data_IF_804897377618
#
_entry.id   IF_804897377618
#
_cell.length_a   1.000
_cell.length_b   1.000
_cell.length_c   1.000
_cell.angle_alpha   90.00
_cell.angle_beta   90.00
_cell.angle_gamma   90.00
#
_symmetry.space_group_name_H-M   'P 1'
#
loop_
_entity.id
_entity.type
_entity.pdbx_description
1 polymer ?
#
# COMPACT_ATOMS: atom_id res chain seq x y z
N UNK A 1 10.54 24.71 3.76
CA UNK A 1 9.41 24.58 3.57
C UNK A 1 9.53 23.22 3.03
N UNK A 2 9.26 21.87 3.61
CA UNK A 2 9.27 20.71 3.40
C UNK A 2 7.84 20.53 1.96
N UNK A 3 8.51 20.54 0.57
CA UNK A 3 7.02 20.25 -0.16
C UNK A 3 6.29 19.24 0.20
N UNK A 4 5.54 18.83 0.75
CA UNK A 4 4.50 17.63 0.44
C UNK A 4 4.24 17.51 -0.93
N UNK A 5 4.42 16.56 -1.29
CA UNK A 5 3.60 16.50 -2.79
C UNK A 5 2.68 15.89 -2.49
N UNK A 6 1.45 16.68 -3.27
CA UNK A 6 0.04 16.24 -3.05
C UNK A 6 0.19 14.60 -3.77
N UNK A 7 -0.46 13.29 -3.03
CA UNK A 7 -0.73 12.73 -3.52
C UNK A 7 -1.67 12.10 -4.13
N UNK A 8 -1.44 12.43 -5.41
CA UNK A 8 -2.54 12.29 -6.81
C UNK A 8 -2.54 10.75 -7.34
N UNK A 9 -3.33 10.45 -7.90
CA UNK A 9 -3.86 9.53 -8.69
C UNK A 9 -2.81 9.06 -9.74
N UNK A 10 -2.60 10.21 -10.51
CA UNK A 10 -1.04 10.17 -11.95
C UNK A 10 0.01 9.91 -10.68
N UNK A 11 0.67 10.47 -9.61
CA UNK A 11 1.43 10.47 -8.92
C UNK A 11 1.89 9.03 -8.84
N UNK A 12 0.66 7.90 -7.92
CA UNK A 12 0.65 6.86 -8.13
C UNK A 12 0.61 5.60 -8.19
N UNK A 13 0.09 6.13 -9.82
CA UNK A 13 0.42 5.20 -10.79
C UNK A 13 1.97 5.25 -11.56
N UNK A 14 2.53 6.28 -11.61
CA UNK A 14 3.93 6.62 -11.65
C UNK A 14 4.67 5.81 -10.74
N UNK A 15 4.43 5.68 -9.88
CA UNK A 15 5.37 4.88 -8.29
C UNK A 15 4.56 3.26 -8.28
N UNK A 16 3.61 2.64 -9.82
CA UNK A 16 3.39 1.33 -9.98
C UNK A 16 2.56 1.03 -9.07
N UNK A 17 1.69 1.65 -8.20
CA UNK A 17 0.43 1.43 -7.80
C UNK A 17 -0.37 1.29 -8.56
N UNK A 18 -1.57 0.44 -8.46
CA UNK A 18 -2.99 0.14 -9.36
C UNK A 18 -3.90 0.59 -7.95
N UNK A 19 -5.22 1.34 -8.96
CA UNK A 19 -6.50 1.41 -7.85
C UNK A 19 -7.32 -0.16 -8.04
N UNK A 20 -7.28 -0.68 -6.35
CA UNK A 20 -8.24 -1.54 -6.29
C UNK A 20 -9.54 -1.05 -5.70
N UNK A 21 -10.61 -0.83 -6.62
CA UNK A 21 -11.51 -0.36 -5.50
C UNK A 21 -12.82 -1.35 -5.91
N UNK A 22 -13.15 -2.15 -4.39
CA UNK A 22 -13.82 -3.02 -4.50
C UNK A 22 -15.40 -1.94 -3.72
N UNK A 23 -16.18 -2.32 -4.56
CA UNK A 23 -17.61 -1.94 -4.78
C UNK A 23 -18.45 -1.13 -3.09
N UNK A 24 -17.55 -0.22 -2.71
CA UNK A 24 -17.47 0.60 -1.48
C UNK A 24 -16.69 2.29 -0.70
N UNK A 25 -17.37 2.48 -0.07
CA UNK A 25 -16.50 3.87 0.80
C UNK A 25 -15.11 4.05 0.44
N UNK A 26 -14.43 2.86 0.53
CA UNK A 26 -12.54 2.85 0.79
C UNK A 26 -12.09 2.72 -0.81
N UNK A 27 -11.08 3.39 -0.89
CA UNK A 27 -10.22 3.83 -2.52
C UNK A 27 -9.27 3.14 -2.00
N UNK A 28 -8.82 1.70 -2.37
CA UNK A 28 -7.39 1.51 -2.14
C UNK A 28 -6.69 1.40 -3.02
N UNK A 29 -5.44 1.85 -3.03
CA UNK A 29 -4.02 2.05 -4.01
C UNK A 29 -3.16 0.78 -3.68
N UNK A 30 -2.65 -0.17 -4.97
CA UNK A 30 -1.66 -1.35 -4.35
C UNK A 30 -0.54 -1.11 -5.18
N UNK A 31 0.36 -1.47 -4.49
CA UNK A 31 1.57 -1.72 -5.06
C UNK A 31 2.34 -2.91 -4.69
N UNK A 32 2.53 -4.32 -5.45
CA UNK A 32 2.99 -5.51 -4.85
C UNK A 32 4.30 -5.13 -4.83
N UNK A 33 5.25 -5.15 -3.84
CA UNK A 33 6.36 -5.64 -3.42
C UNK A 33 6.61 -6.94 -3.57
N UNK A 34 6.30 -7.76 -3.00
CA UNK A 34 6.78 -9.32 -3.59
C UNK A 34 5.03 -10.57 -4.16
N UNK A 35 5.36 -11.61 -3.77
CA UNK A 35 4.19 -12.66 -4.10
C UNK A 35 3.03 -12.35 -2.52
N UNK A 36 3.70 -12.28 -1.81
CA UNK A 36 2.89 -12.41 -0.70
C UNK A 36 2.71 -10.98 0.00
N UNK A 37 3.39 -10.03 -0.64
CA UNK A 37 2.99 -8.67 0.29
C UNK A 37 2.73 -7.62 -0.77
N UNK A 38 1.88 -6.82 -0.43
CA UNK A 38 1.52 -5.38 -1.06
C UNK A 38 1.89 -4.34 -0.05
N UNK A 39 1.95 -3.43 -0.87
CA UNK A 39 2.13 -1.67 0.00
C UNK A 39 0.78 -1.39 -0.53
N UNK A 40 0.04 -0.98 0.40
CA UNK A 40 -1.59 -0.53 0.28
C UNK A 40 -1.67 1.13 0.87
N UNK A 41 -2.35 1.76 0.09
CA UNK A 41 -2.54 3.46 0.53
C UNK A 41 -3.94 3.07 0.51
N UNK A 42 -4.68 3.21 1.49
CA UNK A 42 -5.94 3.71 1.56
C UNK A 42 -6.63 4.90 2.08
N UNK A 43 -7.43 5.57 1.13
CA UNK A 43 -8.26 6.37 1.17
C UNK A 43 -9.57 6.53 1.65
N UNK A 44 -9.38 6.54 3.20
CA UNK A 44 -10.93 6.90 3.60
C UNK A 44 -11.23 7.11 5.09
N UNK A 45 -12.43 7.81 5.45
CA UNK A 45 -11.72 9.16 5.69
C UNK A 45 -10.66 9.84 6.27
N UNK A 46 -9.58 8.96 6.18
CA UNK A 46 -8.06 9.37 6.46
C UNK A 46 -7.28 8.52 5.33
N UNK A 47 -6.24 9.15 5.39
CA UNK A 47 -4.92 8.08 4.57
C UNK A 47 -4.42 7.74 5.05
N UNK A 48 -4.26 6.21 4.71
CA UNK A 48 -3.16 4.72 5.86
C UNK A 48 -2.51 4.26 4.81
N UNK A 49 -1.51 3.95 5.37
CA UNK A 49 0.13 3.35 5.00
C UNK A 49 0.01 1.77 5.84
N UNK A 50 0.00 0.61 4.92
CA UNK A 50 -0.09 -0.15 5.35
C UNK A 50 0.65 -1.57 4.57
N UNK A 51 0.87 -2.57 5.16
CA UNK A 51 1.31 -3.76 4.33
C UNK A 51 0.37 -5.18 4.63
N UNK A 52 0.22 -5.22 3.35
CA UNK A 52 -0.66 -6.28 3.41
C UNK A 52 -0.12 -7.55 2.78
N UNK A 53 -0.06 -8.42 4.32
CA UNK A 53 0.27 -10.20 4.50
C UNK A 53 -0.38 -10.69 3.67
N UNK A 54 -0.45 -11.31 3.05
CA UNK A 54 -1.00 -12.63 2.07
C UNK A 54 -1.15 -13.74 2.93
N UNK A 55 -1.90 -14.63 3.45
CA UNK A 55 -1.75 -15.78 3.57
C UNK A 55 -1.18 -16.61 2.29
N UNK A 56 -0.82 -17.94 2.72
CA UNK A 56 -0.12 -18.96 1.70
C UNK A 56 -1.46 -19.58 0.35
N UNK A 57 -2.69 -19.43 1.15
CA UNK A 57 -3.92 -20.00 0.68
C UNK A 57 -4.58 -18.97 -0.34
N UNK A 58 -4.25 -17.92 -0.53
CA UNK A 58 -4.73 -16.73 -1.64
C UNK A 58 -5.02 -17.70 -2.83
N UNK A 59 -6.18 -17.72 -2.73
CA UNK A 59 -7.58 -18.21 -3.88
C UNK A 59 -8.45 -17.30 -3.60
N UNK A 60 -8.43 -16.56 -2.81
CA UNK A 60 -9.82 -15.52 -2.67
C UNK A 60 -9.26 -14.12 -2.01
N UNK A 61 -9.04 -13.17 -3.00
CA UNK A 61 -8.79 -11.34 -2.63
C UNK A 61 -9.39 -10.80 -1.31
N UNK A 62 -10.59 -11.65 -0.67
CA UNK A 62 -11.33 -11.32 0.33
C UNK A 62 -11.20 -11.30 1.95
N UNK A 63 -10.03 -12.73 1.94
CA UNK A 63 -9.79 -13.54 3.16
C UNK A 63 -8.41 -13.90 3.68
N UNK A 64 -8.51 -13.58 4.59
CA UNK A 64 -7.30 -13.46 5.63
C UNK A 64 -5.87 -13.06 4.78
N UNK A 65 -5.48 -12.00 5.56
CA UNK A 65 -4.16 -11.58 5.74
C UNK A 65 -3.73 -10.69 7.08
N UNK A 66 -2.91 -10.53 7.20
CA UNK A 66 -1.98 -9.56 8.13
C UNK A 66 -1.88 -8.35 7.76
N UNK A 67 -2.83 -7.19 8.45
CA UNK A 67 -2.54 -5.82 8.13
C UNK A 67 -1.02 -5.28 9.21
N UNK A 68 -0.02 -5.04 8.13
CA UNK A 68 1.20 -4.29 9.79
C UNK A 68 0.84 -2.65 8.78
N UNK A 69 0.42 -2.21 9.97
CA UNK A 69 -0.06 -0.51 9.64
C UNK A 69 1.84 0.10 9.81
N UNK A 70 1.84 1.24 8.68
CA UNK A 70 3.21 2.20 8.87
C UNK A 70 2.76 3.46 9.14
N UNK A 71 3.11 4.11 10.50
CA UNK A 71 2.90 5.08 11.30
C UNK A 71 3.69 6.45 10.57
N UNK A 72 3.47 6.41 9.38
CA UNK A 72 4.01 7.42 8.74
C UNK A 72 2.86 8.21 7.81
N UNK A 73 2.81 9.38 7.20
CA UNK A 73 1.97 10.45 5.94
C UNK A 73 3.17 10.25 4.58
N UNK A 74 4.40 10.25 4.87
CA UNK A 74 5.46 10.54 4.15
C UNK A 74 5.39 8.94 3.45
N UNK A 75 5.01 9.00 1.68
CA UNK A 75 4.90 8.01 0.85
C UNK A 75 6.36 7.70 0.26
N UNK A 76 7.56 8.15 0.64
CA UNK A 76 9.16 7.52 -0.09
C UNK A 76 8.97 6.83 1.58
N UNK A 77 9.04 7.60 2.50
CA UNK A 77 9.07 6.60 3.62
C UNK A 77 8.49 5.62 3.91
N UNK A 78 7.07 5.46 3.64
CA UNK A 78 6.22 4.29 3.75
C UNK A 78 6.60 3.19 2.48
N UNK A 79 6.82 3.43 1.50
CA UNK A 79 7.51 2.68 0.62
C UNK A 79 9.13 2.34 0.71
N UNK A 80 9.75 2.48 1.36
CA UNK A 80 11.51 2.44 1.77
C UNK A 80 10.79 0.99 2.98
N UNK A 81 10.03 1.67 3.88
CA UNK A 81 9.76 0.39 5.13
C UNK A 81 9.06 -0.68 4.54
N UNK A 82 8.25 -0.64 3.18
CA UNK A 82 7.85 -1.65 3.11
C UNK A 82 9.09 -2.93 2.34
N UNK A 83 9.86 -2.02 1.71
CA UNK A 83 10.62 -2.65 1.10
C UNK A 83 11.89 -3.20 2.20
N UNK A 84 12.26 -2.78 3.08
CA UNK A 84 12.90 -3.33 4.25
C UNK A 84 11.95 -4.46 5.01
N UNK A 85 10.89 -4.18 5.43
CA UNK A 85 10.32 -5.14 6.02
C UNK A 85 9.97 -6.23 5.52
N UNK A 86 9.62 -6.36 4.16
CA UNK A 86 9.93 -7.34 3.24
C UNK A 86 10.76 -8.07 2.71
N UNK A 87 12.13 -7.51 2.95
CA UNK A 87 13.34 -7.98 2.41
C UNK A 87 13.89 -7.98 1.42
N UNK A 88 13.14 -6.75 0.45
CA UNK A 88 13.61 -6.51 -0.79
C UNK A 88 15.28 -6.23 -0.99
N UNK A 89 15.99 -6.76 -1.74
CA UNK A 89 17.68 -6.95 -1.40
C UNK A 89 17.56 -5.92 -2.99
N UNK A 90 18.40 -4.82 -2.46
CA UNK A 90 18.82 -3.61 -4.00
C UNK A 90 19.86 -4.13 -4.50
#
# INVERSE_FOLDING_TARGET
MVNMAEITKEFLEEKGFVLENQENIIINYVKKINEFNDLVLAVSPLQEFFIWVKHEDFQDPDMDGVKVHLDTDNFDLAEKLAEIICGVEF
#
